data_IF_700025483804
#
_entry.id   IF_700025483804
#
_cell.length_a   1.000
_cell.length_b   1.000
_cell.length_c   1.000
_cell.angle_alpha   90.00
_cell.angle_beta   90.00
_cell.angle_gamma   90.00
#
_symmetry.space_group_name_H-M   'P 1'
#
loop_
_entity.id
_entity.type
_entity.pdbx_description
1 polymer ?
#
# COMPACT_ATOMS: atom_id res chain seq x y z
N UNK A 1 -15.88 17.42 -3.34
CA UNK A 1 -14.88 18.82 -3.03
C UNK A 1 -13.93 19.03 -4.17
N UNK A 2 -13.27 20.11 -4.46
CA UNK A 2 -11.93 19.95 -5.02
C UNK A 2 -10.95 20.44 -4.60
N UNK A 3 -9.48 19.50 -5.13
CA UNK A 3 -8.35 20.23 -4.61
C UNK A 3 -7.28 20.21 -6.02
N UNK A 4 -6.65 21.59 -5.51
CA UNK A 4 -6.04 21.90 -6.78
C UNK A 4 -4.60 20.96 -6.93
N UNK A 5 -4.89 21.14 -8.34
CA UNK A 5 -4.18 20.51 -9.48
C UNK A 5 -4.30 18.47 -9.49
N UNK A 6 -5.30 18.07 -8.01
CA UNK A 6 -5.67 16.96 -8.19
C UNK A 6 -6.58 16.54 -8.64
N UNK A 7 -8.26 17.27 -8.56
CA UNK A 7 -9.17 17.07 -9.03
C UNK A 7 -10.17 17.51 -8.12
N UNK A 8 -11.24 17.04 -9.07
CA UNK A 8 -12.70 16.88 -7.85
C UNK A 8 -13.04 15.47 -7.09
N UNK A 9 -13.39 15.70 -5.93
CA UNK A 9 -13.26 14.34 -5.27
C UNK A 9 -14.55 14.63 -4.95
N UNK A 10 -15.59 13.13 -4.74
CA UNK A 10 -16.68 12.79 -4.29
C UNK A 10 -17.09 12.06 -3.12
N UNK A 11 -17.67 12.52 -2.26
CA UNK A 11 -18.37 12.25 -0.99
C UNK A 11 -18.73 10.93 -0.78
N UNK A 12 -18.10 9.90 0.29
CA UNK A 12 -18.94 8.28 0.26
C UNK A 12 -19.86 9.34 1.50
N UNK A 13 -20.94 8.76 2.15
CA UNK A 13 -21.06 9.23 2.79
C UNK A 13 -21.59 7.92 4.20
N UNK A 14 -21.52 6.76 3.52
CA UNK A 14 -21.57 5.35 4.46
C UNK A 14 -19.91 5.52 4.82
N UNK A 15 -18.97 6.07 4.09
CA UNK A 15 -17.44 5.54 5.40
C UNK A 15 -16.85 7.05 5.85
N UNK A 16 -17.93 7.90 5.22
CA UNK A 16 -17.04 9.72 5.01
C UNK A 16 -15.70 9.59 4.36
N UNK A 17 -15.94 9.09 3.26
CA UNK A 17 -14.27 8.76 2.43
C UNK A 17 -14.85 10.34 1.38
N UNK A 18 -13.34 10.49 0.48
CA UNK A 18 -13.74 11.34 -0.72
C UNK A 18 -12.76 10.70 -1.88
N UNK A 19 -13.69 9.99 -2.59
CA UNK A 19 -12.87 9.58 -3.70
C UNK A 19 -12.52 10.36 -5.00
N UNK A 20 -11.20 10.14 -5.48
CA UNK A 20 -10.73 11.44 -6.51
C UNK A 20 -11.14 10.94 -7.94
N UNK A 21 -11.08 11.21 -9.09
CA UNK A 21 -11.06 11.02 -10.26
C UNK A 21 -9.77 9.94 -10.58
N UNK A 22 -10.64 8.61 -11.27
CA UNK A 22 -9.84 7.91 -11.81
C UNK A 22 -8.78 8.14 -12.85
N UNK A 23 -7.13 8.03 -12.39
CA UNK A 23 -5.91 8.28 -13.35
C UNK A 23 -5.22 6.91 -14.17
N UNK A 24 -4.63 7.58 -15.36
CA UNK A 24 -4.13 6.83 -15.82
C UNK A 24 -2.30 6.97 -15.31
N UNK A 25 -1.65 5.43 -14.54
CA UNK A 25 -0.64 5.24 -13.81
C UNK A 25 0.65 4.81 -14.93
N UNK A 26 1.84 4.39 -14.34
CA UNK A 26 2.56 3.11 -15.17
C UNK A 26 2.51 2.18 -14.25
N UNK A 27 2.60 0.60 -15.15
CA UNK A 27 3.00 -0.38 -14.36
C UNK A 27 3.63 -0.36 -13.37
N UNK A 28 3.71 -1.29 -12.07
CA UNK A 28 2.58 -2.01 -11.96
C UNK A 28 1.15 -1.50 -11.59
N UNK A 29 0.88 -0.54 -11.59
CA UNK A 29 -0.13 0.80 -10.75
C UNK A 29 -0.92 1.31 -12.26
N UNK A 30 -1.14 0.74 -13.30
CA UNK A 30 -1.80 1.70 -14.71
C UNK A 30 -3.11 2.13 -14.62
N UNK A 31 -3.48 2.35 -13.54
CA UNK A 31 -4.76 3.06 -13.42
C UNK A 31 -4.89 3.29 -11.84
N UNK A 32 -5.54 3.59 -11.31
CA UNK A 32 -5.95 3.99 -10.09
C UNK A 32 -6.68 5.21 -9.59
N UNK A 33 -7.31 5.67 -8.45
CA UNK A 33 -7.76 7.02 -8.13
C UNK A 33 -7.61 6.99 -6.05
N UNK A 34 -7.21 7.99 -5.83
CA UNK A 34 -7.27 8.73 -4.43
C UNK A 34 -7.95 8.27 -3.99
N UNK A 35 -8.22 7.85 -2.55
CA UNK A 35 -9.22 8.27 -1.07
C UNK A 35 -8.86 8.48 -0.33
N UNK A 36 -9.68 9.56 0.31
CA UNK A 36 -9.23 10.81 1.00
C UNK A 36 -9.82 10.26 2.47
N UNK A 37 -8.97 9.66 3.93
CA UNK A 37 -9.44 9.54 4.73
C UNK A 37 -9.54 10.87 5.24
N UNK A 38 -10.07 11.37 7.09
CA UNK A 38 -10.00 12.12 7.32
C UNK A 38 -9.38 13.07 7.32
N UNK A 39 -9.39 13.79 5.81
CA UNK A 39 -9.20 14.92 4.95
C UNK A 39 -9.45 16.45 5.37
N UNK A 40 -11.02 16.45 5.30
CA UNK A 40 -11.11 17.52 5.85
C UNK A 40 -11.00 18.09 7.72
N UNK A 41 -10.86 16.94 8.16
CA UNK A 41 -10.54 17.42 9.85
C UNK A 41 -8.73 17.52 9.91
N UNK A 42 -7.99 16.89 9.46
CA UNK A 42 -6.51 17.36 8.98
C UNK A 42 -6.52 19.25 9.06
N UNK A 43 -5.23 19.09 9.79
CA UNK A 43 -5.00 20.65 10.04
C UNK A 43 -4.27 21.07 9.07
N UNK A 44 -3.46 20.38 8.23
CA UNK A 44 -2.89 20.16 7.59
C UNK A 44 -3.08 19.81 5.81
N UNK A 45 -3.85 19.71 5.48
CA UNK A 45 -4.42 19.39 4.34
C UNK A 45 -3.64 19.51 3.09
N UNK A 46 -2.07 20.30 2.84
CA UNK A 46 -1.49 20.76 1.71
C UNK A 46 -0.55 19.50 2.28
N UNK A 47 0.18 18.63 3.09
CA UNK A 47 0.62 17.71 3.12
C UNK A 47 0.02 16.53 1.72
N UNK A 48 -1.36 16.59 2.00
CA UNK A 48 -2.18 15.67 1.57
C UNK A 48 -1.64 15.50 0.12
N UNK A 49 -1.95 17.19 -0.42
CA UNK A 49 -1.72 16.99 -2.03
C UNK A 49 -0.51 16.87 -2.49
N UNK A 50 0.36 16.95 -1.32
CA UNK A 50 2.34 17.25 -1.80
C UNK A 50 2.38 15.48 -1.63
N UNK A 51 2.06 14.42 -0.89
CA UNK A 51 2.13 13.31 -0.92
C UNK A 51 1.18 12.51 -2.16
N UNK A 52 0.21 13.01 -2.76
CA UNK A 52 -0.52 12.64 -4.02
C UNK A 52 0.13 12.90 -5.25
N UNK A 53 0.96 14.11 -5.21
CA UNK A 53 1.88 14.77 -6.40
C UNK A 53 3.00 13.81 -6.30
N UNK A 54 3.30 13.36 -5.29
CA UNK A 54 5.00 12.54 -4.94
C UNK A 54 4.51 11.10 -5.65
N UNK A 55 3.47 10.81 -5.54
CA UNK A 55 2.99 9.45 -6.28
C UNK A 55 2.66 9.28 -7.29
N UNK A 56 2.24 10.27 -7.84
CA UNK A 56 2.32 10.53 -9.06
C UNK A 56 3.29 10.46 -9.92
N UNK A 57 4.39 11.27 -9.65
CA UNK A 57 5.96 11.07 -9.86
C UNK A 57 6.58 10.23 -9.80
N UNK A 58 6.41 9.38 -9.01
CA UNK A 58 7.18 8.30 -8.17
C UNK A 58 6.95 6.85 -7.79
N UNK A 59 5.60 6.43 -8.02
CA UNK A 59 4.52 5.75 -6.93
C UNK A 59 4.77 4.69 -7.69
N UNK A 60 4.34 4.24 -9.26
CA UNK A 60 4.85 3.33 -10.12
C UNK A 60 6.19 2.85 -9.98
N UNK A 61 7.85 3.36 -9.71
CA UNK A 61 8.60 3.29 -9.52
C UNK A 61 8.89 2.59 -8.29
N UNK A 62 8.29 3.29 -7.24
CA UNK A 62 8.85 3.14 -5.53
C UNK A 62 7.76 1.65 -5.13
N UNK A 63 7.19 1.34 -6.03
CA UNK A 63 6.60 -0.26 -5.79
C UNK A 63 6.88 -1.14 -6.10
N UNK A 64 7.53 -0.43 -7.47
CA UNK A 64 8.17 -1.72 -8.65
C UNK A 64 9.93 -2.12 -8.08
N UNK A 65 10.61 -1.17 -7.37
CA UNK A 65 11.48 -1.00 -6.09
C UNK A 65 11.41 -2.55 -5.10
N UNK A 66 9.99 -2.26 -4.08
CA UNK A 66 9.69 -3.47 -3.56
C UNK A 66 9.81 -4.36 -3.83
N UNK A 67 9.84 -5.23 -5.16
CA UNK A 67 9.83 -6.50 -5.97
C UNK A 67 10.76 -7.47 -5.29
N UNK A 68 11.94 -7.45 -4.41
CA UNK A 68 12.61 -8.17 -3.56
C UNK A 68 11.61 -8.25 -2.11
N UNK A 69 11.21 -7.57 -1.71
CA UNK A 69 10.20 -7.56 -0.57
C UNK A 69 8.89 -8.48 -0.59
N UNK A 70 8.29 -8.00 -2.14
CA UNK A 70 7.03 -8.73 -2.34
C UNK A 70 7.86 -10.33 -2.51
N UNK A 71 8.79 -10.67 -2.85
CA UNK A 71 9.23 -11.80 -3.04
C UNK A 71 9.50 -12.39 -1.74
N UNK A 72 10.47 -11.72 -0.38
CA UNK A 72 10.75 -12.55 0.70
C UNK A 72 9.03 -12.69 1.16
N UNK A 73 8.04 -12.01 1.09
CA UNK A 73 6.79 -12.25 1.71
C UNK A 73 6.22 -13.55 1.14
N UNK A 74 6.04 -13.44 -0.21
CA UNK A 74 5.66 -14.75 -0.56
C UNK A 74 6.74 -16.14 -0.14
N UNK A 75 7.78 -15.90 0.36
CA UNK A 75 8.68 -16.67 0.82
C UNK A 75 8.40 -17.48 1.93
N UNK A 76 8.32 -16.36 3.47
CA UNK A 76 7.85 -16.67 4.46
C UNK A 76 6.38 -16.86 4.59
N UNK A 77 5.51 -17.09 3.50
CA UNK A 77 4.18 -17.23 3.32
C UNK A 77 4.24 -18.77 3.60
N UNK A 78 4.70 -19.18 2.15
CA UNK A 78 4.73 -20.90 2.29
C UNK A 78 5.57 -21.27 2.88
N UNK A 79 6.43 -20.90 3.56
CA UNK A 79 6.80 -21.66 4.52
C UNK A 79 6.05 -21.98 5.74
N UNK A 80 4.75 -21.59 6.07
CA UNK A 80 4.25 -21.57 6.85
C UNK A 80 2.89 -22.73 6.60
N UNK A 81 3.00 -23.06 5.85
CA UNK A 81 1.88 -24.05 4.86
C UNK A 81 2.44 -25.31 5.21
N UNK A 82 1.20 -25.86 5.75
CA UNK A 82 1.80 -27.82 5.98
C UNK A 82 1.93 -28.41 4.11
N UNK A 83 2.20 -29.41 3.93
CA UNK A 83 2.56 -30.27 3.48
C UNK A 83 1.54 -30.61 2.61
N UNK A 84 0.16 -31.06 3.02
CA UNK A 84 -0.60 -31.45 2.29
C UNK A 84 -1.60 -30.09 1.84
N UNK A 85 -1.43 -28.94 1.64
CA UNK A 85 -1.70 -28.07 1.34
C UNK A 85 -0.50 -27.12 0.25
N UNK A 86 0.37 -28.34 0.31
CA UNK A 86 1.43 -27.42 -1.02
C UNK A 86 0.86 -27.52 -3.08
N UNK A 87 0.08 -28.31 -2.65
CA UNK A 87 -0.55 -28.23 -4.26
C UNK A 87 -1.07 -27.35 -5.14
N UNK A 88 -2.17 -26.65 -3.92
CA UNK A 88 -2.77 -25.15 -4.46
C UNK A 88 -1.67 -23.95 -4.35
N UNK A 89 -0.62 -23.79 -4.13
CA UNK A 89 0.39 -22.63 -3.80
C UNK A 89 1.24 -22.51 -5.43
N UNK A 90 1.37 -21.00 -5.91
CA UNK A 90 2.29 -21.15 -6.90
C UNK A 90 3.35 -20.98 -6.73
N UNK A 91 4.04 -21.76 -7.96
CA UNK A 91 5.68 -21.67 -7.34
C UNK A 91 5.78 -20.52 -8.44
N UNK A 92 6.63 -19.84 -7.19
CA UNK A 92 7.66 -18.34 -8.08
C UNK A 92 8.77 -18.63 -7.59
N UNK A 93 9.67 -18.10 -8.79
CA UNK A 93 10.55 -18.86 -9.25
C UNK A 93 11.68 -17.44 -8.57
N UNK A 94 11.20 -16.89 -9.60
CA UNK A 94 11.89 -15.24 -8.91
C UNK A 94 11.29 -14.25 -8.16
N UNK A 95 11.72 -13.11 -7.60
CA UNK A 95 11.30 -11.84 -7.24
C UNK A 95 10.55 -10.51 -8.45
N UNK A 96 11.51 -11.29 -9.98
CA UNK A 96 10.44 -10.67 -11.05
C UNK A 96 9.34 -11.78 -11.40
N UNK A 97 8.49 -12.82 -10.78
CA UNK A 97 7.58 -13.67 -11.30
C UNK A 97 6.60 -13.34 -10.37
N UNK A 98 6.93 -12.25 -9.17
CA UNK A 98 5.80 -11.87 -7.89
C UNK A 98 4.67 -10.98 -8.87
N UNK A 99 4.90 -10.41 -9.86
CA UNK A 99 3.89 -9.33 -10.58
C UNK A 99 3.17 -10.32 -10.86
N UNK A 100 3.24 -11.53 -11.85
CA UNK A 100 2.31 -12.22 -12.53
C UNK A 100 1.06 -12.92 -11.46
N UNK A 101 1.38 -12.93 -10.34
CA UNK A 101 0.76 -13.56 -9.05
C UNK A 101 -0.06 -12.49 -8.04
N UNK A 102 0.40 -10.99 -8.22
CA UNK A 102 0.05 -9.95 -7.87
C UNK A 102 -1.12 -8.72 -8.53
N UNK A 103 -2.56 -8.83 -7.92
CA UNK A 103 -3.37 -7.79 -8.39
C UNK A 103 -3.28 -6.63 -7.04
N UNK A 104 -2.46 -5.46 -7.86
CA UNK A 104 -2.21 -4.00 -7.25
C UNK A 104 -4.20 -4.01 -7.32
N UNK A 105 -4.48 -3.16 -6.13
CA UNK A 105 -5.75 -2.50 -6.13
C UNK A 105 -5.64 -1.11 -6.49
N UNK A 106 -6.74 -0.34 -7.36
CA UNK A 106 -6.68 1.07 -7.79
C UNK A 106 -7.13 1.84 -6.87
N UNK A 107 -7.50 1.29 -6.06
CA UNK A 107 -7.84 2.85 -4.57
C UNK A 107 -6.09 2.92 -3.73
N UNK A 108 -5.96 4.08 -4.06
CA UNK A 108 -4.99 4.42 -3.19
C UNK A 108 -5.21 5.42 -1.89
N UNK A 109 -5.36 4.45 -0.76
CA UNK A 109 -5.87 5.27 0.54
C UNK A 109 -4.80 6.26 1.07
N UNK A 110 -5.35 7.46 1.27
CA UNK A 110 -4.51 8.70 2.01
C UNK A 110 -4.71 9.43 3.07
N UNK A 111 -4.05 8.30 3.99
CA UNK A 111 -4.53 9.26 5.35
C UNK A 111 -2.98 9.78 6.10
N UNK A 112 -2.93 10.51 7.22
CA UNK A 112 -2.63 10.97 8.10
C UNK A 112 -1.83 9.76 9.27
N UNK A 113 -0.95 9.42 9.41
CA UNK A 113 -0.46 8.42 10.71
C UNK A 113 -0.95 8.54 11.79
N UNK A 114 -1.45 8.22 12.48
CA UNK A 114 -2.13 8.95 14.42
C UNK A 114 -0.73 9.24 15.26
N UNK A 115 0.27 7.80 14.84
CA UNK A 115 1.13 8.17 16.11
C UNK A 115 2.38 8.16 15.42
N UNK A 116 3.86 8.74 16.53
CA UNK A 116 5.09 8.61 15.25
C UNK A 116 5.16 9.95 14.57
N UNK A 117 5.60 9.81 13.26
CA UNK A 117 5.95 10.81 12.40
C UNK A 117 4.98 11.49 12.07
N UNK A 118 3.75 11.01 12.13
CA UNK A 118 2.26 11.80 11.74
C UNK A 118 2.52 12.43 10.30
N UNK A 119 3.39 11.53 9.32
CA UNK A 119 3.06 12.01 8.27
C UNK A 119 2.15 11.74 7.30
N UNK A 120 1.80 11.98 6.03
CA UNK A 120 1.38 11.30 5.24
C UNK A 120 1.59 10.49 4.39
N UNK A 121 0.88 8.77 4.49
CA UNK A 121 1.06 7.58 4.10
C UNK A 121 0.20 7.12 2.81
N UNK A 122 0.25 6.70 1.51
CA UNK A 122 -0.59 5.90 0.86
C UNK A 122 -0.32 4.78 1.11
N UNK A 123 -1.70 3.54 1.09
CA UNK A 123 -1.87 2.32 1.52
C UNK A 123 -2.47 1.91 0.06
N UNK A 124 -2.14 0.97 -0.23
CA UNK A 124 -2.44 0.16 -1.42
C UNK A 124 -3.08 -1.20 -0.74
N UNK A 125 -3.90 -1.68 -0.75
CA UNK A 125 -4.82 -2.90 -1.02
C UNK A 125 -4.42 -3.89 -2.00
N UNK A 126 -3.74 -4.74 -2.03
CA UNK A 126 -3.33 -6.35 -3.42
C UNK A 126 -3.90 -7.08 -2.87
N UNK A 127 -4.42 -7.94 -4.04
CA UNK A 127 -4.73 -9.28 -4.00
C UNK A 127 -3.76 -10.79 -4.54
N UNK A 128 -2.97 -11.25 -3.65
CA UNK A 128 -2.26 -12.27 -3.88
C UNK A 128 -2.40 -13.28 -4.16
N UNK A 129 -1.99 -14.69 -5.03
CA UNK A 129 -2.44 -15.97 -4.95
C UNK A 129 -1.66 -16.66 -3.93
N UNK A 130 -1.00 -16.22 -3.60
CA UNK A 130 -0.47 -16.93 -2.67
C UNK A 130 -0.75 -16.56 -0.70
N UNK A 131 -1.88 -15.82 -0.62
CA UNK A 131 -2.45 -14.82 0.38
C UNK A 131 -3.37 -14.93 0.32
N UNK A 132 -5.18 -15.37 0.19
CA UNK A 132 -6.32 -15.41 -0.47
C UNK A 132 -6.39 -14.40 1.02
N UNK A 133 -6.69 -14.81 2.06
CA UNK A 133 -6.98 -14.37 3.39
C UNK A 133 -7.01 -12.72 3.71
N UNK A 134 -5.45 -12.54 3.44
CA UNK A 134 -5.42 -10.95 4.13
C UNK A 134 -4.88 -10.65 3.28
N UNK A 135 -4.43 -11.06 1.58
CA UNK A 135 -3.50 -10.12 0.60
C UNK A 135 -2.04 -9.75 0.47
N UNK A 136 -1.70 -8.48 0.10
CA UNK A 136 -0.87 -7.99 0.30
C UNK A 136 -1.27 -6.32 0.88
N UNK A 137 -0.77 -5.85 1.60
CA UNK A 137 -0.74 -4.26 1.56
C UNK A 137 0.55 -3.32 1.36
N UNK A 138 0.92 -2.85 0.42
CA UNK A 138 1.85 -1.42 -0.03
C UNK A 138 1.55 -0.44 0.94
N UNK A 139 2.62 0.19 1.57
CA UNK A 139 2.39 1.92 2.22
C UNK A 139 3.33 2.63 1.56
N UNK A 140 3.20 3.55 0.82
CA UNK A 140 4.16 4.63 0.71
C UNK A 140 4.37 5.99 1.50
N UNK A 141 5.36 6.15 1.89
CA UNK A 141 5.54 7.55 3.05
C UNK A 141 6.04 8.41 2.08
N UNK A 142 4.74 9.56 2.15
CA UNK A 142 4.55 11.14 1.53
C UNK A 142 4.91 10.52 0.11
N UNK A 143 4.16 9.50 -0.44
CA UNK A 143 3.76 9.08 -1.66
C UNK A 143 5.12 8.93 -2.39
N UNK A 144 6.41 8.75 -1.93
CA UNK A 144 8.02 9.05 -2.33
C UNK A 144 8.38 7.29 -2.27
N UNK A 145 8.10 6.83 -1.28
CA UNK A 145 9.14 5.58 -1.16
C UNK A 145 8.31 4.61 -0.20
N UNK A 146 8.40 2.97 -0.54
CA UNK A 146 7.42 2.09 -0.05
C UNK A 146 8.32 1.46 1.87
N UNK A 147 7.14 2.32 2.43
CA UNK A 147 7.88 2.22 4.11
C UNK A 147 7.27 1.11 5.01
N UNK A 148 6.19 0.42 4.13
CA UNK A 148 5.75 -0.90 4.87
C UNK A 148 4.93 -1.74 3.35
N UNK A 149 5.53 -3.05 3.83
CA UNK A 149 4.66 -4.20 2.69
C UNK A 149 4.61 -5.45 4.05
N UNK A 150 3.61 -6.00 3.77
CA UNK A 150 3.18 -7.18 4.14
C UNK A 150 1.87 -8.08 4.44
N UNK A 151 1.20 -8.47 5.10
CA UNK A 151 -0.33 -8.18 5.22
C UNK A 151 -1.21 -7.51 5.16
N UNK A 152 -2.37 -7.51 4.75
CA UNK A 152 -3.38 -6.37 5.12
C UNK A 152 -3.93 -6.06 6.22
N UNK A 153 -3.13 -5.36 7.07
CA UNK A 153 -3.52 -5.07 8.62
C UNK A 153 -4.08 -3.46 8.94
N UNK A 154 -4.46 -2.63 7.66
CA UNK A 154 -4.76 -1.26 7.93
C UNK A 154 -3.66 -0.43 8.71
N UNK A 155 -2.25 -1.00 9.45
CA UNK A 155 -1.23 0.00 10.27
C UNK A 155 -0.34 0.38 8.90
N UNK A 156 -0.56 1.57 8.98
CA UNK A 156 0.24 2.24 7.69
C UNK A 156 2.17 1.77 7.98
N UNK A 157 2.35 1.74 9.05
CA UNK A 157 4.14 1.31 9.49
C UNK A 157 4.00 -0.48 10.06
N UNK A 158 4.97 -0.78 9.76
CA UNK A 158 5.28 -1.99 10.64
C UNK A 158 5.64 -2.01 12.37
N UNK A 159 5.94 -0.56 12.26
CA UNK A 159 6.13 0.03 13.97
C UNK A 159 4.54 -0.14 14.82
N UNK A 160 3.66 0.27 13.91
CA UNK A 160 2.43 0.30 14.14
C UNK A 160 1.87 -0.78 14.17
N UNK A 161 1.98 -1.79 13.57
CA UNK A 161 1.39 -2.88 13.49
C UNK A 161 1.99 -4.09 14.42
N UNK A 162 3.25 -3.64 15.34
CA UNK A 162 3.91 -4.46 16.50
C UNK A 162 4.45 -3.64 17.29
N UNK A 163 4.18 -2.35 17.38
CA UNK A 163 4.24 -1.74 18.44
C UNK A 163 5.86 -1.70 18.96
N UNK A 164 6.84 -1.47 17.82
CA UNK A 164 7.99 -1.17 18.00
C UNK A 164 8.80 -0.50 17.13
N UNK A 165 9.29 0.44 17.95
CA UNK A 165 9.61 1.99 17.44
C UNK A 165 10.78 1.34 16.16
N UNK A 166 11.65 0.52 16.61
CA UNK A 166 12.56 0.25 15.38
C UNK A 166 11.84 -0.56 14.32
N UNK A 167 11.00 -0.45 13.90
CA UNK A 167 9.72 -1.00 12.77
C UNK A 167 9.78 0.34 12.31
N UNK A 168 10.02 1.02 12.54
CA UNK A 168 9.27 2.04 11.74
C UNK A 168 9.48 2.34 10.13
N UNK A 169 10.97 1.97 9.96
CA UNK A 169 11.27 2.33 8.49
C UNK A 169 11.87 0.81 8.17
N UNK A 170 11.26 -0.33 8.60
CA UNK A 170 11.39 -1.88 7.88
C UNK A 170 9.91 -1.67 6.81
N UNK A 171 11.13 -1.97 5.66
CA UNK A 171 9.93 -2.38 4.66
C UNK A 171 9.17 -3.28 4.96
N UNK A 172 9.73 -4.88 5.16
CA UNK A 172 9.13 -6.11 5.21
C UNK A 172 9.69 -6.28 6.23
N UNK A 173 9.05 -6.39 7.70
CA UNK A 173 9.16 -7.67 8.39
C UNK A 173 9.38 -8.82 8.22
N UNK A 174 9.90 -9.82 8.25
CA UNK A 174 9.98 -11.41 7.77
C UNK A 174 9.25 -11.65 9.07
N UNK A 175 7.86 -12.88 8.87
CA UNK A 175 7.66 -13.68 9.48
C UNK A 175 8.43 -14.73 10.07
N UNK A 176 8.22 -14.67 11.52
CA UNK A 176 9.36 -15.47 12.45
C UNK A 176 8.24 -16.01 13.44
#
# INVERSE_FOLDING_TARGET
MKIEDIGDFDHDPQFDWYYGPVESGEPPIPQFRFVLEEYLEDKNQSEFRTAMLNFRSNGSKAIKAAEEHIFEYYKDITNLIDTEDEEDFPLIKSSRDVWSYLRIGDEVLVSRRPYGDKKIYLSIECGCDWEEEHGLQIVLKEGMTVNKLGPYDGHLTNSDAYDVEEYENIVYKKIT
#
